data_IF_567191853441
#
_entry.id   IF_567191853441
#
_cell.length_a   1.000
_cell.length_b   1.000
_cell.length_c   1.000
_cell.angle_alpha   90.00
_cell.angle_beta   90.00
_cell.angle_gamma   90.00
#
_symmetry.space_group_name_H-M   'P 1'
#
loop_
_entity.id
_entity.type
_entity.pdbx_description
1 polymer ?
#
# COMPACT_ATOMS: atom_id res chain seq x y z
N UNK A 1 -2.74 36.03 -35.53
CA UNK A 1 -3.61 35.57 -34.98
C UNK A 1 -3.37 33.76 -34.29
N UNK A 2 -2.67 33.56 -33.42
CA UNK A 2 -1.90 32.40 -33.21
C UNK A 2 -2.80 31.25 -32.49
N UNK A 3 -3.31 30.43 -33.42
CA UNK A 3 -4.02 28.95 -32.77
C UNK A 3 -2.95 28.20 -32.51
N UNK A 4 -1.85 27.63 -32.88
CA UNK A 4 -0.98 27.29 -31.71
C UNK A 4 -0.68 27.96 -30.16
N UNK A 5 -0.82 28.94 -29.88
CA UNK A 5 -0.62 29.62 -28.58
C UNK A 5 -2.11 28.37 -27.88
N UNK A 6 -3.12 29.25 -28.34
CA UNK A 6 -4.33 28.88 -27.93
C UNK A 6 -4.19 26.89 -27.95
N UNK A 7 -3.97 26.14 -28.69
CA UNK A 7 -3.66 24.84 -28.57
C UNK A 7 -2.77 24.72 -27.33
N UNK A 8 -1.69 25.08 -27.42
CA UNK A 8 -0.76 24.60 -26.10
C UNK A 8 -1.62 25.16 -24.66
N UNK A 9 -2.09 26.18 -24.64
CA UNK A 9 -2.59 26.23 -23.58
C UNK A 9 -3.91 25.53 -22.97
N UNK A 10 -4.80 25.29 -24.44
CA UNK A 10 -5.79 24.54 -23.84
C UNK A 10 -5.52 22.61 -23.12
N UNK A 11 -3.88 22.30 -23.91
CA UNK A 11 -3.49 20.93 -23.55
C UNK A 11 -2.75 21.43 -22.03
N UNK A 12 -2.39 22.32 -21.66
CA UNK A 12 -2.08 22.67 -20.41
C UNK A 12 -3.01 22.75 -19.18
N UNK A 13 -4.05 23.44 -19.89
CA UNK A 13 -5.32 23.47 -18.76
C UNK A 13 -5.94 22.05 -18.81
N UNK A 14 -6.30 21.14 -19.64
CA UNK A 14 -6.67 19.69 -19.92
C UNK A 14 -5.56 19.02 -19.32
N UNK A 15 -4.19 18.70 -19.40
CA UNK A 15 -3.06 18.42 -18.21
C UNK A 15 -3.18 18.80 -16.82
N UNK A 16 -3.56 20.11 -16.17
CA UNK A 16 -3.24 20.53 -15.15
C UNK A 16 -5.13 20.03 -14.16
N UNK A 17 -5.77 19.80 -14.89
CA UNK A 17 -7.35 19.37 -14.82
C UNK A 17 -7.40 18.06 -14.63
N UNK A 18 -7.13 17.40 -15.65
CA UNK A 18 -6.53 15.81 -15.03
C UNK A 18 -5.34 15.49 -13.93
N UNK A 19 -4.43 16.08 -13.52
CA UNK A 19 -3.75 16.00 -12.77
C UNK A 19 -4.60 16.26 -11.27
N UNK A 20 -5.05 17.52 -10.97
CA UNK A 20 -5.87 18.14 -10.19
C UNK A 20 -7.08 17.25 -9.30
N UNK A 21 -7.80 16.59 -10.67
CA UNK A 21 -8.74 15.75 -10.60
C UNK A 21 -8.50 14.07 -9.86
N UNK A 22 -6.73 13.94 -10.65
CA UNK A 22 -6.70 12.30 -10.33
C UNK A 22 -6.02 12.62 -8.50
N UNK A 23 -5.12 13.47 -8.25
CA UNK A 23 -4.96 13.73 -7.23
C UNK A 23 -6.00 13.92 -6.06
N UNK A 24 -7.05 14.65 -6.52
CA UNK A 24 -8.66 14.49 -5.19
C UNK A 24 -8.73 13.15 -5.52
N UNK A 25 -9.01 12.26 -5.98
CA UNK A 25 -9.67 10.96 -6.41
C UNK A 25 -8.33 10.05 -5.43
N UNK A 26 -7.30 9.85 -6.23
CA UNK A 26 -6.47 9.05 -4.75
C UNK A 26 -6.43 9.62 -3.50
N UNK A 27 -6.08 10.74 -2.85
CA UNK A 27 -6.62 11.56 -1.81
C UNK A 27 -7.90 10.83 -1.17
N UNK A 28 -8.57 11.06 -1.70
CA UNK A 28 -10.02 10.35 -0.87
C UNK A 28 -10.27 8.93 -1.23
N UNK A 29 -9.84 8.28 -1.62
CA UNK A 29 -9.73 6.74 -1.97
C UNK A 29 -8.24 6.32 -0.67
N UNK A 30 -7.47 7.08 -0.64
CA UNK A 30 -6.47 6.85 0.79
C UNK A 30 -6.92 7.21 2.37
N UNK A 31 -7.77 8.05 2.14
CA UNK A 31 -9.25 8.62 3.53
C UNK A 31 -9.89 7.19 3.50
N UNK A 32 -10.28 6.94 2.61
CA UNK A 32 -11.67 5.97 2.65
C UNK A 32 -10.67 5.06 3.08
N UNK A 33 -10.10 4.10 2.82
CA UNK A 33 -9.32 3.00 3.01
C UNK A 33 -8.98 2.80 4.35
N UNK A 34 -8.69 4.11 5.20
CA UNK A 34 -7.94 3.88 6.19
C UNK A 34 -6.36 3.95 5.95
N UNK A 35 -5.82 4.32 5.14
CA UNK A 35 -4.69 4.37 4.63
C UNK A 35 -3.96 5.53 4.88
N UNK A 36 -4.24 6.52 5.04
CA UNK A 36 -4.01 8.48 5.48
C UNK A 36 -4.06 8.15 7.28
N UNK A 37 -4.57 7.25 8.12
CA UNK A 37 -4.50 6.57 9.25
C UNK A 37 -3.25 5.76 9.40
N UNK A 38 -2.96 4.66 8.85
CA UNK A 38 -1.80 4.31 8.62
C UNK A 38 -0.51 4.89 8.94
N UNK A 39 -0.75 6.12 8.05
CA UNK A 39 0.32 6.84 7.32
C UNK A 39 0.68 7.78 8.41
N UNK A 40 -0.30 7.91 9.30
CA UNK A 40 -0.38 9.45 10.55
C UNK A 40 0.99 8.11 11.64
N UNK A 41 0.65 6.93 11.53
CA UNK A 41 1.42 6.25 12.70
C UNK A 41 2.34 5.41 12.37
N UNK A 42 2.54 4.71 11.05
CA UNK A 42 3.51 3.99 10.59
C UNK A 42 3.61 4.46 9.56
N UNK A 43 3.81 5.69 9.07
CA UNK A 43 4.63 6.21 7.73
C UNK A 43 6.28 5.78 7.81
N UNK A 44 6.54 5.44 6.33
CA UNK A 44 8.18 4.77 5.88
C UNK A 44 8.71 6.19 5.37
N UNK A 45 9.66 6.67 6.42
CA UNK A 45 10.02 7.81 5.91
C UNK A 45 11.89 7.66 5.51
N UNK A 46 12.14 6.46 5.38
CA UNK A 46 13.19 5.58 4.91
C UNK A 46 14.27 5.61 5.89
N UNK A 47 14.35 5.74 6.84
CA UNK A 47 15.02 5.68 8.05
C UNK A 47 14.61 4.43 8.96
N UNK A 48 13.78 3.86 8.92
CA UNK A 48 13.91 2.21 9.29
C UNK A 48 14.16 1.46 7.95
N UNK A 49 14.85 1.98 6.83
CA UNK A 49 15.31 1.20 6.22
C UNK A 49 16.96 0.88 6.34
N UNK A 50 17.18 -0.01 7.80
CA UNK A 50 18.20 -0.34 8.08
C UNK A 50 19.20 -1.31 7.09
N UNK A 51 19.14 -1.26 6.06
CA UNK A 51 19.90 -1.81 4.86
C UNK A 51 19.94 -3.68 5.24
N UNK A 52 18.42 -3.63 5.44
CA UNK A 52 18.48 -5.25 5.72
C UNK A 52 17.34 -6.01 4.49
N UNK A 53 18.36 -7.35 4.72
CA UNK A 53 17.96 -8.01 3.04
C UNK A 53 16.61 -8.44 3.81
N UNK A 54 15.54 -7.78 2.78
CA UNK A 54 14.41 -8.07 2.51
C UNK A 54 13.53 -8.15 1.17
N UNK A 55 13.15 -9.30 1.30
CA UNK A 55 12.36 -9.71 -0.07
C UNK A 55 11.39 -8.69 -0.69
N UNK A 56 11.42 -7.80 -1.97
CA UNK A 56 10.48 -7.17 -2.45
C UNK A 56 9.45 -7.68 -3.27
N UNK A 57 7.82 -7.36 -3.84
CA UNK A 57 7.06 -7.83 -4.39
C UNK A 57 6.32 -7.17 -5.03
N UNK A 58 6.46 -6.61 -6.02
CA UNK A 58 5.60 -5.76 -6.56
C UNK A 58 4.57 -6.65 -7.40
N UNK A 59 3.55 -5.67 -7.27
CA UNK A 59 2.07 -5.70 -8.72
C UNK A 59 1.76 -6.75 -8.01
N UNK A 60 1.30 -6.93 -6.59
CA UNK A 60 0.40 -7.64 -5.55
C UNK A 60 -0.60 -6.89 -5.36
N UNK A 61 -1.97 -7.72 -5.05
CA UNK A 61 -3.28 -7.49 -4.85
C UNK A 61 -3.41 -7.77 -3.93
N UNK A 62 -4.18 -6.74 -3.05
CA UNK A 62 -4.64 -6.62 -1.33
C UNK A 62 -5.53 -5.38 -0.95
N UNK A 63 -6.49 -5.28 -0.23
CA UNK A 63 -7.22 -4.61 0.43
C UNK A 63 -6.97 -4.18 1.44
N UNK A 64 -7.09 -2.57 1.69
CA UNK A 64 -6.80 -1.64 2.96
C UNK A 64 -8.10 -1.19 3.20
N UNK A 65 -8.81 -1.51 4.31
CA UNK A 65 -10.19 -1.56 4.85
C UNK A 65 -11.07 -1.58 3.55
N UNK A 66 -11.73 -0.91 2.97
CA UNK A 66 -12.79 -0.81 2.08
C UNK A 66 -12.29 -1.39 1.41
N UNK A 67 -11.31 -0.23 0.67
CA UNK A 67 -10.48 -0.41 -0.96
C UNK A 67 -9.65 -1.45 -1.58
N UNK A 68 -9.52 -1.80 -2.61
CA UNK A 68 -9.08 -3.35 -3.14
C UNK A 68 -8.77 -2.22 -4.21
N UNK A 69 -6.79 -2.84 -3.83
CA UNK A 69 -5.56 -2.33 -4.66
C UNK A 69 -5.34 -3.51 -5.43
N UNK A 70 -5.55 -3.22 -6.65
CA UNK A 70 -5.63 -4.65 -7.63
C UNK A 70 -4.00 -4.35 -8.75
N UNK A 71 -3.12 -5.45 -8.36
CA UNK A 71 -1.50 -5.38 -8.87
C UNK A 71 -1.11 -4.05 -8.87
N UNK A 72 -1.40 -2.91 -7.93
CA UNK A 72 -0.98 -1.76 -7.58
C UNK A 72 0.39 -1.72 -6.10
N UNK A 73 -0.30 -3.08 -5.32
CA UNK A 73 0.71 -2.64 -4.28
C UNK A 73 2.05 -3.17 -4.16
N UNK A 74 3.17 -2.72 -3.71
CA UNK A 74 4.23 -3.44 -3.79
C UNK A 74 4.39 -3.44 -2.02
N UNK A 75 5.49 -4.51 -1.92
CA UNK A 75 5.82 -5.41 -0.68
C UNK A 75 6.81 -5.70 -0.34
N UNK A 76 7.47 -5.61 0.38
CA UNK A 76 8.53 -5.72 0.99
C UNK A 76 8.68 -6.34 2.31
N UNK A 77 8.81 -7.25 2.46
CA UNK A 77 8.93 -8.44 3.99
C UNK A 77 10.62 -7.94 4.34
N UNK A 78 10.66 -7.51 5.73
CA UNK A 78 11.57 -7.29 6.35
C UNK A 78 11.81 -7.60 7.53
N UNK A 79 12.97 -8.23 8.51
CA UNK A 79 12.82 -9.32 9.28
C UNK A 79 11.98 -8.56 10.81
N UNK A 80 11.86 -7.17 10.66
CA UNK A 80 11.69 -6.07 11.83
C UNK A 80 10.54 -5.93 11.32
N UNK A 81 9.83 -6.11 10.15
CA UNK A 81 8.45 -5.54 9.86
C UNK A 81 7.83 -5.87 8.35
N UNK A 82 6.93 -5.41 7.99
CA UNK A 82 6.41 -5.12 6.32
C UNK A 82 5.72 -3.62 6.10
N UNK A 83 6.75 -3.71 4.99
CA UNK A 83 6.85 -2.06 4.47
C UNK A 83 5.71 -2.38 3.19
N UNK A 84 5.29 -1.49 2.88
CA UNK A 84 3.82 -1.80 1.97
C UNK A 84 3.57 0.01 1.77
N UNK A 85 3.47 -0.23 -0.20
CA UNK A 85 3.61 0.89 -0.69
C UNK A 85 2.61 0.62 -1.87
N UNK A 86 2.76 1.48 -2.74
CA UNK A 86 1.85 1.88 -3.85
C UNK A 86 2.42 2.20 -4.77
N UNK A 87 2.23 1.37 -6.72
CA UNK A 87 3.13 2.31 -7.64
C UNK A 87 2.73 3.68 -8.04
N UNK A 88 3.65 4.15 -8.87
CA UNK A 88 3.71 5.96 -9.18
C UNK A 88 2.68 6.31 -9.15
N UNK A 89 1.85 5.98 -10.21
CA UNK A 89 0.60 7.36 -9.77
C UNK A 89 -0.25 7.22 -8.98
N UNK A 90 -0.21 6.15 -8.00
CA UNK A 90 -1.27 5.94 -7.08
C UNK A 90 -0.48 6.84 -5.80
N UNK A 91 0.95 6.92 -5.75
CA UNK A 91 1.14 7.05 -4.87
C UNK A 91 1.18 8.72 -4.26
N UNK A 92 0.41 9.57 -4.92
CA UNK A 92 -0.39 10.65 -4.40
C UNK A 92 -1.32 10.54 -3.13
N UNK A 93 -1.05 10.76 -2.30
CA UNK A 93 -2.05 10.21 -1.42
C UNK A 93 -1.75 9.11 -0.29
N UNK A 94 -1.06 7.93 -0.89
CA UNK A 94 -0.50 6.55 -0.19
C UNK A 94 0.96 6.67 0.10
N UNK A 95 1.27 7.39 1.13
CA UNK A 95 2.76 7.57 2.08
C UNK A 95 2.93 6.19 1.99
N UNK A 96 4.06 5.36 1.35
CA UNK A 96 4.77 4.61 2.15
C UNK A 96 4.68 4.14 3.55
N UNK A 97 4.11 2.59 3.80
CA UNK A 97 3.62 2.27 5.34
C UNK A 97 5.20 1.54 5.87
N UNK A 98 5.40 1.27 6.89
CA UNK A 98 6.07 0.29 7.48
C UNK A 98 5.35 -0.40 8.91
N UNK A 99 4.70 -1.16 8.81
CA UNK A 99 4.26 -1.95 9.78
C UNK A 99 5.15 -2.97 10.61
N UNK A 100 5.91 -2.72 11.77
CA UNK A 100 6.06 -4.07 12.81
C UNK A 100 4.99 -5.23 12.65
N UNK A 101 6.30 -6.72 12.87
CA UNK A 101 5.26 -7.49 13.02
C UNK A 101 4.13 -7.44 14.35
N UNK A 102 4.68 -7.06 15.09
CA UNK A 102 3.77 -6.95 16.35
C UNK A 102 2.61 -6.09 16.47
N UNK A 103 2.29 -5.47 15.43
CA UNK A 103 0.97 -4.49 15.56
C UNK A 103 0.27 -5.49 14.40
N UNK A 104 0.31 -6.32 13.79
CA UNK A 104 -0.17 -7.31 12.90
C UNK A 104 -1.29 -8.15 14.60
N UNK A 105 -2.73 -8.03 14.59
CA UNK A 105 -3.58 -8.63 15.31
C UNK A 105 -4.32 -9.47 14.29
N UNK A 106 -4.99 -10.69 14.96
CA UNK A 106 -6.33 -10.99 14.79
C UNK A 106 -5.76 -11.73 13.14
N UNK A 107 -4.56 -12.17 13.05
CA UNK A 107 -4.08 -12.62 11.87
C UNK A 107 -5.19 -14.12 11.45
N UNK A 108 -5.40 -13.91 10.07
CA UNK A 108 -6.78 -15.33 10.29
C UNK A 108 -6.56 -15.03 8.24
N UNK A 109 -6.26 -16.70 7.97
CA UNK A 109 -6.09 -17.28 6.54
C UNK A 109 -7.47 -16.97 5.96
N UNK A 110 -8.15 -16.22 5.22
CA UNK A 110 -9.18 -16.73 4.56
C UNK A 110 -8.96 -17.22 3.00
N UNK A 111 -9.71 -18.56 3.02
CA UNK A 111 -9.52 -19.38 1.49
C UNK A 111 -10.69 -18.40 0.71
N UNK A 112 -10.29 -17.73 -0.02
CA UNK A 112 -11.40 -17.60 -1.05
C UNK A 112 -11.53 -18.20 -2.01
N UNK A 113 -12.65 -18.88 -3.07
CA UNK A 113 -13.20 -19.34 -3.84
C UNK A 113 -11.71 -19.44 -5.20
N UNK A 114 -10.58 -18.83 -5.37
CA UNK A 114 -9.69 -19.21 -5.87
C UNK A 114 -7.91 -18.52 -5.32
N UNK A 115 -8.03 -17.63 -4.60
CA UNK A 115 -7.15 -16.94 -3.84
C UNK A 115 -6.57 -17.41 -2.46
N UNK A 116 -6.05 -17.94 -1.96
CA UNK A 116 -5.87 -17.60 -0.29
C UNK A 116 -5.03 -16.51 0.36
N UNK A 117 -5.77 -15.36 1.10
CA UNK A 117 -5.15 -14.48 1.73
C UNK A 117 -5.38 -14.51 2.83
N UNK A 118 -4.29 -13.44 3.23
CA UNK A 118 -3.97 -13.37 5.09
C UNK A 118 -4.88 -12.09 5.61
N UNK A 119 -5.91 -12.13 6.03
CA UNK A 119 -5.92 -10.79 6.89
C UNK A 119 -5.65 -10.60 8.18
N UNK A 120 -5.15 -9.41 8.31
CA UNK A 120 -4.63 -9.10 9.26
C UNK A 120 -5.23 -7.62 9.80
N UNK A 121 -5.66 -7.58 10.99
CA UNK A 121 -5.86 -6.23 11.96
C UNK A 121 -5.15 -5.11 12.41
N UNK A 122 -4.22 -3.73 11.78
CA UNK A 122 -3.43 -2.76 12.00
C UNK A 122 -4.24 -1.98 13.36
N UNK A 123 -3.09 -1.98 14.17
CA UNK A 123 -2.87 -1.28 15.46
C UNK A 123 -4.11 -2.03 16.58
N UNK A 124 -3.69 -0.65 17.94
CA UNK A 124 -4.63 -1.00 19.00
C UNK A 124 -4.95 1.09 19.15
N UNK A 125 -6.35 1.51 19.13
CA UNK A 125 -7.33 0.11 18.85
C UNK A 125 -7.20 0.35 17.31
N UNK A 126 -7.91 -0.80 16.81
CA UNK A 126 -7.85 -1.21 15.11
C UNK A 126 -8.23 -0.23 14.27
N UNK A 127 -7.25 0.17 13.30
CA UNK A 127 -6.83 1.23 12.31
C UNK A 127 -7.62 0.72 11.24
N UNK A 128 -7.42 -0.25 10.72
CA UNK A 128 -7.98 -0.96 9.50
C UNK A 128 -7.62 -2.46 9.30
N UNK A 129 -8.50 -2.99 8.54
CA UNK A 129 -7.88 -4.39 7.99
C UNK A 129 -7.39 -4.40 6.88
N UNK A 130 -6.19 -5.07 6.94
CA UNK A 130 -5.43 -5.29 6.02
C UNK A 130 -5.39 -6.84 4.62
N UNK A 131 -5.60 -7.28 4.23
CA UNK A 131 -5.86 -8.24 3.18
C UNK A 131 -4.89 -8.41 2.06
N UNK A 132 -3.95 -9.12 2.33
CA UNK A 132 -2.59 -9.55 1.64
C UNK A 132 -2.72 -11.11 0.97
N UNK A 133 -2.06 -11.59 0.04
CA UNK A 133 -2.13 -12.88 -0.80
C UNK A 133 -1.40 -13.76 0.04
N UNK A 134 -1.70 -14.95 0.31
CA UNK A 134 -1.39 -15.93 1.68
C UNK A 134 0.18 -16.09 1.49
N UNK A 135 1.08 -15.63 -0.13
CA UNK A 135 2.03 -16.20 -0.38
C UNK A 135 3.30 -15.59 0.72
N UNK A 136 2.52 -14.45 1.08
CA UNK A 136 3.28 -13.84 2.32
C UNK A 136 3.50 -14.87 3.65
N UNK A 137 2.16 -14.99 3.90
CA UNK A 137 2.40 -15.86 5.26
C UNK A 137 2.68 -17.47 5.23
N UNK A 138 2.75 -18.07 4.02
CA UNK A 138 4.10 -18.97 3.36
C UNK A 138 5.18 -19.14 4.06
N UNK A 139 5.73 -17.44 3.56
CA UNK A 139 7.11 -17.50 3.57
C UNK A 139 7.73 -16.69 5.26
N UNK A 140 6.40 -16.05 6.05
CA UNK A 140 6.89 -15.29 7.27
C UNK A 140 7.36 -16.61 8.30
N UNK A 141 5.99 -17.96 7.86
CA UNK A 141 5.88 -19.28 8.49
C UNK A 141 7.56 -19.60 8.31
N UNK A 142 8.23 -19.75 7.24
CA UNK A 142 9.54 -20.48 6.61
C UNK A 142 10.72 -20.05 7.09
N UNK A 143 10.78 -18.82 7.19
CA UNK A 143 11.83 -17.54 7.61
C UNK A 143 11.97 -17.67 9.63
N UNK A 144 10.58 -17.74 10.14
CA UNK A 144 9.78 -18.24 11.79
C UNK A 144 10.76 -19.27 12.20
N UNK A 145 10.54 -20.46 10.80
CA UNK A 145 10.65 -22.02 11.09
C UNK A 145 12.18 -22.16 11.22
N UNK A 146 12.95 -21.17 10.38
CA UNK A 146 14.58 -21.45 10.08
C UNK A 146 15.11 -21.13 10.91
N UNK A 147 14.81 -19.90 11.69
CA UNK A 147 15.68 -18.83 12.99
C UNK A 147 15.49 -19.76 14.06
N UNK A 148 15.19 -20.97 14.12
CA UNK A 148 14.88 -21.99 15.52
C UNK A 148 15.57 -22.55 15.46
#
# INVERSE_FOLDING_TARGET
MHPLLLIVLGTLLVGAAFVSFWSLVVSLLARLSGWSRLAQHYRDDGTRDSGEPGESFGMRTGRVGIVNYNGCLMLRICPSGLRLAVLFPFRMGHPPLFIPWEEFRNVSEQKGLFISSMVASIGDPVITKLTLPAVIMERLVSQYEQDR
#
